data_IF_702267248807
#
_entry.id   IF_702267248807
#
_cell.length_a   1.000
_cell.length_b   1.000
_cell.length_c   1.000
_cell.angle_alpha   90.00
_cell.angle_beta   90.00
_cell.angle_gamma   90.00
#
_symmetry.space_group_name_H-M   'P 1'
#
loop_
_entity.id
_entity.type
_entity.pdbx_description
1 polymer ?
#
# COMPACT_ATOMS: atom_id res chain seq x y z
N UNK A 1 -24.64 1.26 5.84
CA UNK A 1 -23.80 0.59 5.35
C UNK A 1 -22.35 1.01 5.10
N UNK A 2 -20.94 1.17 5.86
CA UNK A 2 -19.69 2.04 4.89
C UNK A 2 -19.59 1.22 4.40
N UNK A 3 -18.68 1.53 3.02
CA UNK A 3 -17.96 0.28 1.96
C UNK A 3 -17.01 0.16 2.26
N UNK A 4 -16.35 -0.66 2.49
CA UNK A 4 -15.12 -0.51 3.25
C UNK A 4 -14.41 -1.15 1.73
N UNK A 5 -12.86 -0.30 1.23
CA UNK A 5 -12.13 -0.38 0.65
C UNK A 5 -10.95 -0.82 0.99
N UNK A 6 -9.90 -1.74 0.10
CA UNK A 6 -8.30 -1.46 0.14
C UNK A 6 -7.37 -0.94 -0.49
N UNK A 7 -6.40 -0.95 0.22
CA UNK A 7 -5.64 -0.44 -0.96
C UNK A 7 -4.02 -0.67 -0.46
N UNK A 8 -2.74 -1.47 -1.49
CA UNK A 8 -1.98 -1.85 -1.39
C UNK A 8 -0.85 -0.74 -1.35
N UNK A 9 0.36 -0.43 -0.38
CA UNK A 9 1.23 0.29 -0.60
C UNK A 9 2.20 -0.02 -1.22
N UNK A 10 3.42 0.11 -1.87
CA UNK A 10 4.30 0.20 -2.77
C UNK A 10 5.57 0.72 -2.09
N UNK A 11 6.51 0.81 -1.38
CA UNK A 11 7.47 1.03 -1.06
C UNK A 11 8.79 1.37 -2.68
N UNK A 12 9.73 2.08 -1.81
CA UNK A 12 10.52 2.08 -3.14
C UNK A 12 11.59 0.68 -2.66
N UNK A 13 12.47 0.28 -4.05
CA UNK A 13 13.45 -0.49 -3.17
C UNK A 13 14.26 -0.37 -2.70
N UNK A 14 15.18 -1.48 -2.06
CA UNK A 14 16.08 -0.50 -0.94
C UNK A 14 17.73 -1.01 -2.05
N UNK A 15 18.26 0.60 -1.95
CA UNK A 15 18.88 0.50 -3.47
C UNK A 15 20.54 -0.66 -2.67
N UNK A 16 20.37 -0.51 -1.34
CA UNK A 16 21.41 -0.71 -0.51
C UNK A 16 21.37 -2.64 -0.96
N UNK A 17 20.39 -3.18 -1.95
CA UNK A 17 19.98 -4.43 -2.19
C UNK A 17 20.76 -4.69 -3.60
N UNK A 18 21.41 -3.52 -3.95
CA UNK A 18 21.78 -4.11 -5.77
C UNK A 18 23.59 -3.86 -4.98
N UNK A 19 23.92 -5.32 -4.46
CA UNK A 19 25.25 -5.96 -4.34
C UNK A 19 25.04 -7.11 -3.41
N UNK A 20 25.08 -8.27 -4.25
CA UNK A 20 25.74 -9.44 -3.89
C UNK A 20 25.67 -10.53 -5.03
N UNK A 21 26.27 -10.38 -6.61
CA UNK A 21 26.91 -11.26 -7.13
C UNK A 21 26.42 -12.69 -6.26
N UNK A 22 25.11 -13.71 -7.13
CA UNK A 22 24.78 -15.48 -6.79
C UNK A 22 25.72 -16.07 -6.06
N UNK A 23 25.62 -15.89 -4.64
CA UNK A 23 25.31 -17.47 -3.91
C UNK A 23 25.37 -17.25 -2.92
N UNK A 24 24.68 -17.37 -1.93
CA UNK A 24 24.50 -17.66 -0.44
C UNK A 24 24.76 -16.43 0.60
N UNK A 25 23.32 -15.80 1.41
CA UNK A 25 23.50 -15.32 2.09
C UNK A 25 22.54 -16.07 3.02
N UNK A 26 22.95 -16.85 4.47
CA UNK A 26 22.49 -17.32 5.19
C UNK A 26 22.61 -16.77 6.38
N UNK A 27 22.03 -15.41 6.51
CA UNK A 27 22.62 -14.89 7.59
C UNK A 27 21.38 -14.47 8.72
N UNK A 28 20.89 -15.17 9.43
CA UNK A 28 19.95 -14.69 10.37
C UNK A 28 20.26 -13.50 11.92
N UNK A 29 21.23 -12.81 11.53
CA UNK A 29 21.46 -11.53 12.54
C UNK A 29 20.45 -10.26 12.37
N UNK A 30 19.84 -10.60 13.68
CA UNK A 30 19.19 -9.35 13.99
C UNK A 30 19.70 -8.06 13.98
N UNK A 31 19.41 -7.05 13.10
CA UNK A 31 19.86 -5.93 12.65
C UNK A 31 19.46 -5.03 14.10
N UNK A 32 20.52 -4.66 14.46
CA UNK A 32 20.37 -3.45 15.96
C UNK A 32 19.73 -2.15 15.71
N UNK A 33 19.96 -1.55 14.28
CA UNK A 33 19.65 -0.76 13.58
C UNK A 33 18.60 -0.52 12.80
N UNK A 34 17.14 -0.62 12.63
CA UNK A 34 16.42 -0.63 11.66
C UNK A 34 16.60 -0.44 9.84
N UNK A 35 16.74 -1.48 9.06
CA UNK A 35 17.32 -1.17 7.68
C UNK A 35 16.42 0.27 7.61
N UNK A 36 16.76 0.98 6.27
CA UNK A 36 16.14 2.06 5.91
C UNK A 36 14.69 1.45 5.68
N UNK A 37 14.41 0.25 4.87
CA UNK A 37 12.95 -0.08 4.64
C UNK A 37 12.20 -0.42 6.02
N UNK A 38 12.37 -0.72 6.70
CA UNK A 38 12.15 -1.01 8.94
C UNK A 38 11.47 0.28 8.33
N UNK A 39 12.68 1.14 8.68
CA UNK A 39 12.30 2.36 9.39
C UNK A 39 11.15 3.04 8.77
N UNK A 40 10.89 3.01 7.20
CA UNK A 40 10.36 3.72 6.28
C UNK A 40 8.53 3.22 6.40
N UNK A 41 8.92 1.60 6.73
CA UNK A 41 7.17 0.56 6.63
C UNK A 41 6.97 0.89 7.86
N UNK A 42 7.81 1.21 9.11
CA UNK A 42 6.96 2.01 10.36
C UNK A 42 6.55 2.70 10.36
N UNK A 43 7.26 4.01 9.91
CA UNK A 43 6.83 5.38 9.52
C UNK A 43 5.59 5.27 8.87
N UNK A 44 5.39 4.52 7.89
CA UNK A 44 4.12 4.56 6.85
C UNK A 44 3.00 4.26 8.01
N UNK A 45 3.26 2.76 8.26
CA UNK A 45 2.06 2.50 9.22
C UNK A 45 1.32 3.69 10.29
N UNK A 46 2.51 3.94 11.09
CA UNK A 46 2.23 4.90 11.97
C UNK A 46 1.36 6.34 11.35
N UNK A 47 1.65 6.58 10.59
CA UNK A 47 0.88 8.07 9.63
C UNK A 47 -0.30 7.09 9.51
N UNK A 48 -0.75 5.86 8.53
CA UNK A 48 -1.58 5.68 8.13
C UNK A 48 -2.62 5.16 9.35
N UNK A 49 -2.52 4.91 10.47
CA UNK A 49 -3.02 4.05 11.53
C UNK A 49 -3.93 5.75 12.26
N UNK A 50 -2.60 6.82 12.62
CA UNK A 50 -2.90 8.25 12.48
C UNK A 50 -4.17 8.98 12.03
N UNK A 51 -4.36 8.49 10.84
CA UNK A 51 -5.36 8.81 9.82
C UNK A 51 -6.62 7.93 10.11
N UNK A 52 -6.52 6.84 10.83
CA UNK A 52 -8.00 6.27 11.20
C UNK A 52 -8.07 4.88 10.10
N UNK A 53 -7.08 4.87 9.49
CA UNK A 53 -7.08 3.27 8.75
C UNK A 53 -6.26 2.47 9.43
N UNK A 54 -7.14 0.83 8.87
CA UNK A 54 -6.60 -0.16 9.47
C UNK A 54 -5.49 -0.56 8.79
N UNK A 55 -4.07 -0.96 9.38
CA UNK A 55 -3.19 -1.39 8.98
C UNK A 55 -2.91 -3.06 8.87
N UNK A 56 -2.40 -3.51 7.77
CA UNK A 56 -2.14 -5.07 7.62
C UNK A 56 -0.62 -4.73 6.93
N UNK A 57 0.02 -5.44 7.90
CA UNK A 57 1.65 -5.68 7.68
C UNK A 57 1.79 -7.70 7.54
N UNK A 58 2.38 -7.43 6.30
CA UNK A 58 2.97 -8.92 5.90
C UNK A 58 4.22 -9.10 5.13
N UNK A 59 4.86 -9.55 6.13
CA UNK A 59 6.38 -9.80 6.08
C UNK A 59 7.24 -8.68 5.03
N UNK A 60 6.73 -8.06 3.88
CA UNK A 60 7.09 -7.33 2.81
C UNK A 60 6.04 -6.03 1.87
N UNK A 61 5.21 -6.57 2.39
CA UNK A 61 3.75 -5.77 2.04
C UNK A 61 3.21 -5.31 2.94
N UNK A 62 2.42 -3.77 2.78
CA UNK A 62 1.73 -3.71 3.74
C UNK A 62 0.70 -3.16 2.42
N UNK A 63 -0.41 -3.26 3.65
CA UNK A 63 -1.96 -2.90 2.89
C UNK A 63 -3.17 -1.72 3.61
N UNK A 64 -3.74 -0.83 3.42
CA UNK A 64 -4.36 0.07 4.01
C UNK A 64 -6.08 -0.43 4.02
N UNK A 65 -6.78 -0.28 4.87
CA UNK A 65 -8.26 -0.61 4.45
C UNK A 65 -8.95 0.56 5.60
N UNK A 66 -10.02 1.25 5.21
CA UNK A 66 -11.04 2.30 5.83
C UNK A 66 -12.19 1.77 5.08
N UNK A 67 -12.90 3.30 5.20
CA UNK A 67 -13.92 3.49 4.74
C UNK A 67 -13.97 4.12 3.42
N UNK A 68 -14.70 4.03 2.38
CA UNK A 68 -14.50 4.61 0.84
C UNK A 68 -14.48 6.19 1.30
N UNK A 69 -15.73 7.03 2.10
CA UNK A 69 -15.53 8.36 2.12
C UNK A 69 -14.08 8.55 3.04
N UNK A 70 -13.60 7.75 4.20
CA UNK A 70 -12.22 8.81 4.65
C UNK A 70 -11.04 8.20 3.39
N UNK A 71 -11.00 7.57 2.83
CA UNK A 71 -9.98 7.66 1.14
C UNK A 71 -10.09 8.73 1.09
N UNK A 72 -11.42 9.40 -0.07
CA UNK A 72 -12.01 10.43 -0.44
C UNK A 72 -11.21 11.49 0.05
N UNK A 73 -11.36 11.67 1.85
CA UNK A 73 -11.60 12.91 2.39
C UNK A 73 -9.70 13.30 2.47
N UNK A 74 -8.69 11.46 2.42
CA UNK A 74 -7.08 11.62 2.78
C UNK A 74 -6.52 11.83 1.85
N UNK A 75 -7.30 11.10 0.58
CA UNK A 75 -6.49 11.37 -0.89
C UNK A 75 -6.94 12.60 -1.67
N UNK A 76 -8.06 13.37 -1.01
CA UNK A 76 -8.70 14.39 -1.64
C UNK A 76 -9.23 14.09 -3.38
N UNK A 77 -9.84 12.68 -3.37
CA UNK A 77 -10.13 11.89 -4.68
C UNK A 77 -11.28 11.63 -4.77
N UNK A 78 -11.81 11.12 -6.25
CA UNK A 78 -13.63 11.28 -6.31
C UNK A 78 -13.62 9.70 -6.27
N UNK A 79 -13.26 8.87 -5.36
CA UNK A 79 -13.01 7.23 -5.49
C UNK A 79 -14.45 6.62 -5.74
N UNK A 80 -15.27 6.14 -6.77
CA UNK A 80 -16.33 5.51 -6.56
C UNK A 80 -16.45 4.26 -6.86
N UNK A 81 -17.38 3.73 -5.84
CA UNK A 81 -17.80 2.16 -6.51
C UNK A 81 -18.88 1.78 -7.50
N UNK A 82 -18.80 1.22 -8.15
CA UNK A 82 -19.30 0.67 -9.25
C UNK A 82 -19.36 -1.00 -9.68
N UNK A 83 -20.60 -1.44 -9.94
CA UNK A 83 -20.79 -3.06 -10.10
C UNK A 83 -20.42 -3.18 -11.85
N UNK A 84 -19.15 -4.32 -11.56
CA UNK A 84 -18.82 -4.29 -13.10
C UNK A 84 -19.82 -5.12 -13.61
N UNK A 85 -19.81 -4.75 -15.23
CA UNK A 85 -21.22 -5.15 -16.10
C UNK A 85 -20.99 -6.47 -16.43
N UNK A 86 -19.77 -7.28 -16.08
CA UNK A 86 -20.09 -8.59 -16.83
C UNK A 86 -19.74 -9.78 -15.51
N UNK A 87 -18.93 -9.35 -14.24
CA UNK A 87 -19.19 -10.03 -13.46
C UNK A 87 -20.16 -10.25 -12.42
N UNK A 88 -20.57 -8.40 -12.13
CA UNK A 88 -21.11 -8.27 -11.19
C UNK A 88 -20.55 -7.75 -9.75
N UNK A 89 -19.51 -7.83 -9.94
CA UNK A 89 -18.33 -7.67 -8.50
C UNK A 89 -18.46 -5.95 -8.46
N UNK A 90 -17.93 -6.16 -7.50
CA UNK A 90 -17.51 -4.27 -6.86
C UNK A 90 -16.01 -3.74 -7.22
N UNK A 91 -16.31 -2.93 -8.58
CA UNK A 91 -14.75 -2.33 -8.57
C UNK A 91 -15.00 -0.91 -8.62
N UNK A 92 -13.95 -0.57 -8.29
CA UNK A 92 -13.18 1.00 -7.69
C UNK A 92 -12.91 1.61 -8.74
N UNK A 93 -13.71 2.39 -8.91
CA UNK A 93 -12.75 3.37 -10.07
C UNK A 93 -12.40 4.30 -9.71
N UNK A 94 -11.23 5.22 -10.26
CA UNK A 94 -10.47 5.98 -9.88
C UNK A 94 -10.17 6.99 -11.46
N UNK A 95 -10.37 8.29 -11.32
CA UNK A 95 -10.05 9.08 -12.37
C UNK A 95 -8.59 9.25 -12.26
N UNK A 96 -7.82 8.97 -11.52
CA UNK A 96 -6.32 9.34 -11.37
C UNK A 96 -5.75 8.18 -10.38
N UNK A 97 -4.15 8.49 -10.63
CA UNK A 97 -3.70 7.34 -9.12
C UNK A 97 -3.65 8.35 -7.93
N UNK A 98 -3.60 7.84 -6.87
CA UNK A 98 -3.84 8.30 -5.82
C UNK A 98 -2.97 8.90 -5.38
N UNK A 99 -2.65 10.10 -4.54
CA UNK A 99 -1.69 11.12 -3.96
C UNK A 99 -0.96 10.98 -2.80
N UNK A 100 -0.09 10.08 -2.97
CA UNK A 100 1.11 10.09 -2.13
C UNK A 100 1.16 11.26 -1.28
N UNK A 101 0.41 10.82 -0.07
CA UNK A 101 0.83 12.48 1.30
C UNK A 101 2.29 12.91 1.06
N UNK A 102 2.63 14.13 1.25
CA UNK A 102 3.82 14.78 1.03
C UNK A 102 4.75 14.37 1.91
N UNK A 103 4.68 13.88 2.98
CA UNK A 103 5.33 13.30 4.31
C UNK A 103 5.78 12.06 3.90
N UNK A 104 5.28 11.11 3.10
CA UNK A 104 5.93 10.02 2.63
C UNK A 104 5.84 9.40 1.36
N UNK A 105 6.42 10.71 0.49
CA UNK A 105 6.86 10.80 -0.96
C UNK A 105 8.48 10.27 -1.38
N UNK A 106 8.83 10.15 0.27
CA UNK A 106 10.32 9.66 -0.03
C UNK A 106 10.55 8.09 0.56
N UNK A 107 9.18 7.58 1.04
CA UNK A 107 8.92 6.00 1.78
C UNK A 107 8.33 5.28 0.65
N UNK A 108 7.15 6.08 -0.32
CA UNK A 108 6.34 5.39 -0.72
C UNK A 108 6.55 5.89 -2.38
N UNK A 109 6.45 4.78 -3.25
CA UNK A 109 6.49 4.49 -4.48
C UNK A 109 5.23 4.67 -5.21
N UNK A 110 4.23 3.69 -4.73
CA UNK A 110 2.79 4.17 -5.10
C UNK A 110 1.89 3.56 -4.30
N UNK A 111 0.63 4.28 -4.48
CA UNK A 111 -0.61 3.35 -3.41
C UNK A 111 -1.65 2.94 -4.65
N UNK A 112 -2.50 1.64 -4.16
CA UNK A 112 -2.69 1.05 -5.30
C UNK A 112 -4.11 0.25 -4.91
N UNK A 113 -5.01 0.84 -5.32
CA UNK A 113 -6.21 -0.03 -4.80
C UNK A 113 -6.16 -1.25 -6.11
N UNK A 114 -6.09 -2.82 -5.47
CA UNK A 114 -6.19 -3.68 -6.54
C UNK A 114 -7.84 -4.05 -7.30
N UNK A 115 -7.48 -3.61 -8.45
CA UNK A 115 -8.76 -4.22 -9.31
C UNK A 115 -9.26 -5.52 -8.32
N UNK A 116 -10.13 -5.68 -8.44
CA UNK A 116 -11.05 -7.48 -8.95
C UNK A 116 -10.13 -7.98 -9.60
N UNK A 117 -9.69 -9.09 -8.83
CA UNK A 117 -8.33 -10.23 -9.80
C UNK A 117 -9.36 -10.73 -11.21
N UNK A 118 -8.43 -9.98 -11.74
CA UNK A 118 -8.55 -10.57 -13.29
C UNK A 118 -8.38 -12.26 -13.51
N UNK A 119 -10.07 -12.93 -13.03
CA UNK A 119 -9.63 -13.88 -13.52
C UNK A 119 -9.35 -14.28 -14.69
N UNK A 120 -7.99 -14.71 -15.34
CA UNK A 120 -7.66 -15.20 -16.27
C UNK A 120 -8.29 -15.88 -16.64
N UNK A 121 -9.44 -15.47 -17.98
CA UNK A 121 -10.11 -16.37 -18.89
C UNK A 121 -9.37 -17.17 -19.82
#
# INVERSE_FOLDING_TARGET
>A
MTDTISAVIMFFPDDRKKTAPSHSILACERLETPTPFVASFEKVSEHFQSLGFTVNRADVNQSISGDLALFNEIFDDDIELSLHPQTGDAVVYLEHDLLIPPELRHDISRIVIPDAPEYFL
#
